data_IF_987766232738
#
_entry.id   IF_987766232738
#
_cell.length_a   1.000
_cell.length_b   1.000
_cell.length_c   1.000
_cell.angle_alpha   90.00
_cell.angle_beta   90.00
_cell.angle_gamma   90.00
#
_symmetry.space_group_name_H-M   'P 1'
#
loop_
_entity.id
_entity.type
_entity.pdbx_description
1 polymer ?
#
# COMPACT_ATOMS: atom_id res chain seq x y z
N UNK A 1 31.03 19.65 -14.91
CA UNK A 1 29.82 18.65 -14.46
C UNK A 1 30.43 17.28 -14.49
N UNK A 2 30.74 17.73 -12.55
CA UNK A 2 30.63 16.87 -11.69
C UNK A 2 29.74 17.06 -10.23
N UNK A 3 28.78 17.92 -10.14
CA UNK A 3 28.07 18.53 -9.20
C UNK A 3 26.99 17.74 -8.58
N UNK A 4 26.23 17.11 -10.08
CA UNK A 4 25.06 16.80 -10.13
C UNK A 4 24.84 15.24 -9.49
N UNK A 5 25.43 14.10 -9.54
CA UNK A 5 26.00 13.32 -8.60
C UNK A 5 25.88 13.26 -6.93
N UNK A 6 25.73 14.30 -6.33
CA UNK A 6 25.60 14.91 -5.01
C UNK A 6 24.47 14.59 -3.95
N UNK A 7 22.66 14.61 -4.84
CA UNK A 7 21.72 14.29 -4.66
C UNK A 7 20.94 12.66 -4.21
N UNK A 8 21.91 11.86 -5.16
CA UNK A 8 21.12 10.31 -5.00
C UNK A 8 22.27 8.93 -4.90
N UNK A 9 21.79 8.32 -3.31
CA UNK A 9 22.52 7.33 -3.07
C UNK A 9 22.78 6.11 -4.28
N UNK A 10 23.80 5.61 -4.34
CA UNK A 10 24.01 3.92 -4.82
C UNK A 10 23.26 3.25 -4.73
N UNK A 11 22.61 3.09 -3.89
CA UNK A 11 21.08 2.15 -3.66
C UNK A 11 20.08 2.77 -3.86
N UNK A 12 19.39 4.01 -3.84
CA UNK A 12 18.71 4.95 -5.07
C UNK A 12 18.89 4.45 -6.33
N UNK A 13 19.57 4.23 -6.68
CA UNK A 13 19.87 4.34 -8.29
C UNK A 13 19.75 2.75 -8.85
N UNK A 14 20.57 1.85 -7.84
CA UNK A 14 20.54 0.38 -8.11
C UNK A 14 18.57 0.13 -8.03
N UNK A 15 17.63 0.31 -6.43
CA UNK A 15 16.57 0.48 -6.53
C UNK A 15 15.29 1.22 -7.60
N UNK A 16 15.97 2.10 -8.28
CA UNK A 16 15.17 2.58 -9.53
C UNK A 16 15.53 1.87 -10.76
N UNK A 17 16.76 1.19 -11.45
CA UNK A 17 17.18 0.27 -11.72
C UNK A 17 16.54 -0.89 -12.19
N UNK A 18 15.88 -1.71 -11.24
CA UNK A 18 15.26 -2.73 -10.60
C UNK A 18 14.05 -2.61 -10.80
N UNK A 19 13.54 -2.03 -10.27
CA UNK A 19 12.03 -1.40 -10.78
C UNK A 19 11.78 -1.05 -11.71
N UNK A 20 12.38 -0.25 -12.37
CA UNK A 20 11.89 0.14 -14.12
C UNK A 20 12.29 -1.14 -14.95
N UNK A 21 13.06 -2.16 -14.87
CA UNK A 21 13.71 -2.96 -15.54
C UNK A 21 12.46 -4.10 -15.46
N UNK A 22 12.00 -4.60 -14.01
CA UNK A 22 10.58 -5.30 -13.43
C UNK A 22 9.28 -4.48 -14.13
N UNK A 23 9.73 -3.74 -15.35
CA UNK A 23 8.48 -2.88 -15.61
C UNK A 23 8.78 -2.32 -17.17
N UNK A 24 9.54 -3.13 -17.70
CA UNK A 24 9.72 -2.94 -18.93
C UNK A 24 11.17 -2.38 -19.59
N UNK A 25 11.37 -1.68 -19.10
CA UNK A 25 12.61 -0.52 -18.95
C UNK A 25 13.89 -1.04 -18.60
N UNK A 26 15.36 -0.86 -19.34
CA UNK A 26 16.03 -1.05 -19.39
C UNK A 26 17.02 0.38 -19.86
N UNK A 27 17.63 1.10 -18.37
CA UNK A 27 18.47 2.14 -18.47
C UNK A 27 19.96 2.08 -17.88
N UNK A 28 20.98 2.59 -18.10
CA UNK A 28 21.94 2.31 -17.28
C UNK A 28 22.14 3.50 -16.72
N UNK A 29 21.93 4.97 -16.86
CA UNK A 29 21.40 5.48 -15.03
C UNK A 29 20.46 6.00 -15.18
N UNK A 30 19.08 6.07 -14.31
CA UNK A 30 17.98 6.56 -13.64
C UNK A 30 18.27 8.35 -13.98
N UNK A 31 17.13 8.78 -14.69
CA UNK A 31 17.31 10.28 -13.89
C UNK A 31 17.33 10.71 -12.64
N UNK A 32 17.58 11.51 -12.20
CA UNK A 32 17.96 12.57 -10.87
C UNK A 32 16.86 12.15 -9.86
N UNK A 33 15.78 12.47 -10.80
CA UNK A 33 14.23 12.80 -10.46
C UNK A 33 13.64 11.50 -9.84
N UNK A 34 14.25 10.12 -10.86
CA UNK A 34 13.26 9.25 -10.63
C UNK A 34 14.26 8.35 -9.85
N UNK A 35 15.36 7.92 -10.18
CA UNK A 35 16.37 7.79 -8.97
C UNK A 35 15.81 7.84 -7.53
N UNK A 36 15.84 9.62 -7.01
CA UNK A 36 15.00 9.53 -5.50
C UNK A 36 13.62 9.14 -5.88
N UNK A 37 12.27 9.18 -6.73
CA UNK A 37 11.54 8.83 -6.26
C UNK A 37 10.93 7.20 -6.36
N UNK A 38 11.49 6.48 -7.01
CA UNK A 38 11.41 5.38 -7.26
C UNK A 38 13.05 4.67 -6.34
N UNK A 39 13.40 4.96 -6.52
CA UNK A 39 14.88 4.09 -5.38
C UNK A 39 14.12 4.28 -3.57
N UNK A 40 13.64 5.53 -3.10
CA UNK A 40 13.09 5.65 -1.82
C UNK A 40 12.14 4.70 -1.79
N UNK A 41 11.11 4.25 -2.68
CA UNK A 41 9.95 3.37 -2.70
C UNK A 41 10.55 2.37 -2.61
N UNK A 42 11.37 1.60 -3.78
CA UNK A 42 11.83 0.28 -3.35
C UNK A 42 12.73 -0.02 -1.84
N UNK A 43 13.95 1.44 -1.34
CA UNK A 43 14.26 1.18 0.15
C UNK A 43 13.28 0.63 0.82
N UNK A 44 12.16 1.35 0.83
CA UNK A 44 10.34 1.19 1.89
C UNK A 44 9.94 -0.49 1.99
N UNK A 45 10.22 -0.65 0.31
CA UNK A 45 9.61 -1.58 0.96
C UNK A 45 10.89 -3.28 0.75
N UNK A 46 11.66 -2.88 0.59
CA UNK A 46 12.77 -3.88 0.85
C UNK A 46 12.51 -4.57 1.98
N UNK A 47 11.95 -3.89 3.01
CA UNK A 47 12.06 -4.58 4.55
C UNK A 47 10.65 -5.25 4.55
N UNK A 48 9.50 -5.48 3.41
CA UNK A 48 8.19 -5.78 3.33
C UNK A 48 8.15 -7.28 3.76
N UNK A 49 9.38 -7.99 3.24
CA UNK A 49 9.67 -9.80 3.01
C UNK A 49 9.27 -9.97 4.51
N UNK A 50 9.99 -8.92 5.89
CA UNK A 50 10.47 -9.58 6.81
C UNK A 50 8.48 -8.56 7.74
N UNK A 51 8.01 -7.52 7.02
CA UNK A 51 6.60 -7.62 7.83
C UNK A 51 6.04 -8.13 7.41
N UNK A 52 5.66 -9.15 6.11
CA UNK A 52 4.77 -10.21 5.74
C UNK A 52 5.09 -11.29 6.59
N UNK A 53 6.25 -11.88 6.93
CA UNK A 53 6.59 -13.03 7.82
C UNK A 53 6.06 -12.74 9.45
N UNK A 54 6.63 -11.27 9.90
CA UNK A 54 6.29 -11.32 11.68
C UNK A 54 4.95 -10.36 11.49
N UNK A 55 3.73 -10.23 10.82
CA UNK A 55 2.53 -9.62 10.82
C UNK A 55 2.19 -10.72 11.12
N UNK A 56 1.45 -12.09 10.25
CA UNK A 56 0.54 -13.19 10.45
C UNK A 56 1.66 -13.41 11.93
N UNK A 57 3.00 -13.79 12.17
CA UNK A 57 3.13 -14.20 13.64
C UNK A 57 2.84 -13.48 15.09
N UNK A 58 2.68 -11.84 14.35
CA UNK A 58 2.05 -10.85 15.62
C UNK A 58 0.72 -11.32 15.86
N UNK A 59 0.22 -11.69 14.53
CA UNK A 59 -1.78 -11.89 14.76
C UNK A 59 -1.97 -12.88 15.75
N UNK A 60 -1.04 -13.91 15.00
CA UNK A 60 -0.95 -15.31 16.01
C UNK A 60 -1.11 -15.44 16.88
N UNK A 61 0.00 -14.23 17.79
CA UNK A 61 0.28 -14.31 18.71
C UNK A 61 -0.49 -13.64 19.62
N UNK A 62 -1.13 -12.67 18.84
CA UNK A 62 -1.98 -12.00 19.92
C UNK A 62 -3.48 -12.65 19.96
N UNK A 63 -3.71 -13.59 19.32
CA UNK A 63 -4.81 -14.90 19.59
C UNK A 63 -4.76 -16.11 20.83
N UNK A 64 -3.56 -15.54 21.13
CA UNK A 64 -2.95 -16.25 22.39
C UNK A 64 -3.96 -15.81 23.41
N UNK A 65 -4.08 -17.01 24.73
CA UNK A 65 -4.45 -16.36 25.55
C UNK A 65 -3.40 -16.28 26.41
N UNK A 66 -3.26 -15.29 27.44
CA UNK A 66 -4.58 -14.47 28.23
C UNK A 66 -4.91 -13.10 27.62
N UNK A 67 -4.46 -12.49 26.45
CA UNK A 67 -4.47 -11.39 25.90
C UNK A 67 -6.04 -11.07 25.77
N UNK A 68 -6.50 -9.82 26.47
CA UNK A 68 -7.61 -9.35 26.51
C UNK A 68 -8.41 -9.29 24.97
N UNK A 69 -9.21 -9.20 24.95
CA UNK A 69 -9.99 -9.20 23.34
C UNK A 69 -9.65 -7.89 22.78
N UNK A 70 -9.55 -6.72 23.72
CA UNK A 70 -9.95 -5.33 22.88
C UNK A 70 -8.55 -4.87 22.27
N UNK A 71 -7.70 -5.38 23.15
CA UNK A 71 -6.15 -5.53 23.09
C UNK A 71 -5.87 -6.43 21.78
N UNK A 72 -6.50 -7.69 21.64
CA UNK A 72 -6.12 -7.99 20.12
C UNK A 72 -6.54 -7.19 18.81
N UNK A 73 -7.37 -6.07 19.12
CA UNK A 73 -7.81 -5.48 17.93
C UNK A 73 -7.23 -3.97 18.04
N UNK A 74 -6.65 -4.21 18.96
CA UNK A 74 -5.34 -2.54 18.82
C UNK A 74 -4.39 -3.20 18.28
N UNK A 75 -3.92 -4.31 18.39
CA UNK A 75 -2.66 -4.98 17.85
C UNK A 75 -3.15 -4.67 16.54
N UNK A 76 -3.95 -5.53 15.94
CA UNK A 76 -4.17 -5.82 14.79
C UNK A 76 -4.33 -5.18 13.96
N UNK A 77 -5.04 -3.54 14.13
CA UNK A 77 -5.04 -2.55 13.89
C UNK A 77 -3.59 -1.73 14.01
N UNK A 78 -2.88 -1.25 15.30
CA UNK A 78 -1.12 -1.26 14.79
C UNK A 78 -0.63 -1.90 13.99
N UNK A 79 -0.26 -2.83 14.05
CA UNK A 79 0.41 -4.11 12.85
C UNK A 79 -0.13 -3.77 11.59
N UNK A 80 -0.57 -3.51 11.03
CA UNK A 80 -1.51 -3.19 9.67
C UNK A 80 -1.94 -1.56 9.26
N UNK A 81 -1.02 -0.84 10.28
CA UNK A 81 -1.46 0.54 10.23
C UNK A 81 0.41 1.25 10.35
N UNK A 82 0.72 0.95 11.69
CA UNK A 82 2.07 1.64 11.95
C UNK A 82 3.19 1.57 10.98
N UNK A 83 3.31 0.43 10.77
CA UNK A 83 4.42 -0.23 10.01
C UNK A 83 4.12 0.48 8.11
N UNK A 84 3.04 0.20 7.80
CA UNK A 84 2.97 0.86 6.20
C UNK A 84 3.16 2.46 6.26
N UNK A 85 2.62 2.82 7.26
CA UNK A 85 2.19 3.85 7.88
C UNK A 85 4.01 4.92 7.79
N UNK A 86 5.06 4.08 8.41
CA UNK A 86 5.86 4.78 8.87
C UNK A 86 6.77 4.53 7.51
N UNK A 87 7.02 3.56 6.74
CA UNK A 87 7.29 3.47 4.90
C UNK A 87 7.03 4.17 4.30
N UNK A 88 5.27 4.80 4.37
CA UNK A 88 4.60 5.81 3.81
C UNK A 88 5.53 7.30 3.89
N UNK A 89 5.96 7.25 5.49
CA UNK A 89 6.33 8.75 5.75
C UNK A 89 7.42 8.57 5.25
N UNK A 90 8.68 7.91 5.24
CA UNK A 90 9.99 7.80 4.63
C UNK A 90 9.79 8.26 3.50
N UNK A 91 9.30 7.34 2.12
CA UNK A 91 8.59 8.08 0.34
C UNK A 91 8.26 9.45 1.05
N UNK A 92 7.33 10.31 1.63
CA UNK A 92 6.91 11.19 1.15
C UNK A 92 8.58 12.26 2.03
N UNK A 93 9.15 12.37 2.31
CA UNK A 93 10.11 12.77 2.63
C UNK A 93 11.00 12.82 1.07
N UNK A 94 11.17 11.95 0.70
CA UNK A 94 11.89 11.42 -0.88
C UNK A 94 11.06 12.17 -1.69
N UNK A 95 9.69 12.06 -1.64
CA UNK A 95 8.87 13.22 -2.78
C UNK A 95 8.63 14.73 -2.79
N UNK A 96 9.07 15.06 -1.43
CA UNK A 96 9.22 16.26 -1.13
C UNK A 96 10.63 16.81 -1.56
N UNK A 97 11.73 16.19 -1.04
CA UNK A 97 12.71 16.30 -1.85
C UNK A 97 12.87 16.46 -3.28
N UNK A 98 12.14 15.67 -3.98
CA UNK A 98 12.14 15.61 -5.30
C UNK A 98 11.63 16.54 -5.67
N UNK A 99 10.27 16.94 -5.14
CA UNK A 99 9.59 18.80 -5.31
C UNK A 99 10.45 19.74 -5.51
N UNK A 100 11.98 19.48 -4.41
CA UNK A 100 12.48 20.82 -4.94
C UNK A 100 13.73 20.95 -5.82
N UNK A 101 13.77 19.56 -7.09
CA UNK A 101 14.05 19.52 -8.01
C UNK A 101 13.28 19.67 -9.96
N UNK A 102 11.84 19.96 -9.04
CA UNK A 102 11.13 19.97 -10.73
C UNK A 102 9.89 20.92 -9.89
N UNK A 103 9.43 22.08 -10.46
CA UNK A 103 8.19 22.76 -10.31
C UNK A 103 6.96 21.45 -10.11
N UNK A 104 6.20 21.81 -9.40
CA UNK A 104 5.03 20.87 -9.14
C UNK A 104 4.35 21.03 -10.67
N UNK A 105 3.90 20.14 -10.94
CA UNK A 105 2.82 20.50 -11.80
C UNK A 105 1.40 20.55 -11.79
N UNK A 106 0.50 20.17 -12.92
CA UNK A 106 -1.07 20.45 -12.38
C UNK A 106 -1.55 19.45 -11.84
N UNK A 107 -2.60 18.95 -10.93
CA UNK A 107 -2.95 17.97 -10.09
C UNK A 107 -4.04 17.52 -11.14
N UNK A 108 -3.76 16.51 -11.00
CA UNK A 108 -4.77 15.67 -12.13
C UNK A 108 -6.16 15.51 -11.60
N UNK A 109 -6.99 15.56 -13.05
CA UNK A 109 -8.62 15.67 -12.14
C UNK A 109 -8.87 14.65 -10.99
N UNK A 110 -10.15 14.34 -10.22
CA UNK A 110 -9.80 13.34 -9.29
C UNK A 110 -10.54 11.53 -10.09
N UNK A 111 -11.30 11.68 -11.29
CA UNK A 111 -11.46 10.77 -12.50
C UNK A 111 -10.30 10.13 -12.71
N UNK A 112 -9.61 10.85 -13.20
CA UNK A 112 -7.83 10.18 -13.86
C UNK A 112 -6.91 9.47 -12.80
N UNK A 113 -6.80 10.20 -11.52
CA UNK A 113 -6.05 10.14 -10.48
C UNK A 113 -6.51 8.62 -10.42
N UNK A 114 -8.00 8.19 -9.84
CA UNK A 114 -8.53 7.13 -9.36
C UNK A 114 -8.52 6.59 -10.15
N UNK A 115 -8.60 6.55 -11.81
CA UNK A 115 -8.15 5.74 -12.46
C UNK A 115 -6.91 4.84 -12.83
N UNK A 116 -5.96 5.80 -12.39
CA UNK A 116 -4.38 5.24 -11.69
C UNK A 116 -4.55 4.67 -11.01
N UNK A 117 -5.44 4.53 -9.35
CA UNK A 117 -4.91 3.62 -8.70
C UNK A 117 -5.73 2.22 -9.18
N UNK A 118 -6.69 2.41 -9.89
CA UNK A 118 -7.37 1.47 -10.44
C UNK A 118 -8.44 0.62 -10.11
N UNK A 119 -9.39 0.41 -10.58
CA UNK A 119 -10.78 -0.25 -9.87
C UNK A 119 -11.03 -1.36 -9.14
N UNK A 120 -10.31 -2.09 -9.29
CA UNK A 120 -10.08 -3.58 -8.49
C UNK A 120 -9.53 -2.92 -7.22
N UNK A 121 -8.54 -2.02 -6.62
CA UNK A 121 -8.00 -1.04 -6.01
C UNK A 121 -9.26 -0.63 -4.57
N UNK A 122 -10.34 -0.16 -5.46
CA UNK A 122 -11.51 0.74 -4.71
C UNK A 122 -12.41 -0.80 -4.46
N UNK A 123 -12.32 -1.74 -5.01
CA UNK A 123 -13.21 -2.88 -5.21
C UNK A 123 -12.97 -3.50 -3.51
N UNK A 124 -11.57 -3.87 -3.76
CA UNK A 124 -10.82 -4.46 -2.74
C UNK A 124 -11.15 -3.54 -1.06
N UNK A 125 -11.21 -2.03 -1.49
CA UNK A 125 -11.34 -1.07 -0.16
C UNK A 125 -12.63 -1.44 -0.16
N UNK A 126 -13.72 -1.15 -0.60
CA UNK A 126 -15.06 -1.62 -0.43
C UNK A 126 -15.79 -2.45 -0.02
N UNK A 127 -15.01 -3.73 -0.35
CA UNK A 127 -15.09 -5.19 -0.26
C UNK A 127 -14.66 -5.16 1.38
N UNK A 128 -13.13 -5.05 1.65
CA UNK A 128 -13.07 -4.98 3.21
C UNK A 128 -13.18 -4.10 4.11
N UNK A 129 -13.80 -2.84 3.98
CA UNK A 129 -14.10 -1.84 4.88
C UNK A 129 -15.59 -2.06 5.61
N UNK A 130 -16.26 -2.43 3.86
CA UNK A 130 -18.01 -2.33 4.01
C UNK A 130 -18.69 -3.85 4.44
N UNK A 131 -17.77 -4.74 4.08
CA UNK A 131 -17.95 -6.13 4.59
C UNK A 131 -17.54 -6.21 5.71
N UNK A 132 -16.45 -5.64 6.12
CA UNK A 132 -16.35 -5.65 7.32
C UNK A 132 -16.95 -4.97 8.63
N UNK A 133 -17.75 -3.48 8.55
CA UNK A 133 -18.69 -2.70 8.39
C UNK A 133 -19.91 -3.79 9.04
N UNK A 134 -20.53 -4.62 7.95
CA UNK A 134 -21.79 -5.60 8.17
C UNK A 134 -21.57 -6.78 8.70
N UNK A 135 -20.26 -7.43 8.43
CA UNK A 135 -19.66 -8.62 9.34
C UNK A 135 -19.98 -7.81 10.83
N UNK A 136 -19.17 -6.79 11.51
CA UNK A 136 -19.61 -5.91 13.01
C UNK A 136 -20.90 -6.01 13.30
N UNK A 137 -21.65 -5.61 12.34
CA UNK A 137 -22.95 -5.11 13.09
C UNK A 137 -23.69 -6.31 13.06
N UNK A 138 -23.70 -7.21 12.05
CA UNK A 138 -24.74 -8.56 12.53
C UNK A 138 -24.19 -9.75 13.01
N UNK A 139 -22.70 -9.61 13.15
CA UNK A 139 -22.23 -10.62 14.34
C UNK A 139 -21.42 -10.66 14.94
N UNK A 140 -20.57 -9.37 15.38
CA UNK A 140 -19.39 -9.09 16.78
C UNK A 140 -20.32 -9.10 17.86
N UNK A 141 -19.61 -10.19 18.34
CA UNK A 141 -19.78 -10.07 20.17
C UNK A 141 -19.11 -8.79 20.57
N UNK A 142 -17.93 -8.05 19.99
CA UNK A 142 -16.57 -6.94 20.63
C UNK A 142 -17.38 -6.01 19.54
N UNK A 143 -18.18 -5.16 19.34
CA UNK A 143 -18.73 -4.24 18.29
C UNK A 143 -17.90 -3.52 18.53
N UNK A 144 -17.40 -2.73 19.82
CA UNK A 144 -16.85 -1.86 19.64
C UNK A 144 -15.01 -1.59 19.43
N UNK A 145 -14.65 -2.44 19.44
CA UNK A 145 -13.14 -2.77 19.25
C UNK A 145 -12.94 -3.04 18.05
N UNK A 146 -13.94 -4.02 17.66
CA UNK A 146 -14.12 -4.14 15.87
C UNK A 146 -14.07 -3.06 15.14
N UNK A 147 -15.01 -1.91 15.64
CA UNK A 147 -15.13 -0.76 14.55
C UNK A 147 -14.14 0.30 15.27
N UNK A 148 -13.34 -0.18 16.08
CA UNK A 148 -13.04 1.11 16.40
C UNK A 148 -11.33 0.89 15.32
N UNK A 149 -10.95 -0.32 15.58
CA UNK A 149 -9.97 -1.15 14.44
C UNK A 149 -10.32 -0.20 13.20
N UNK A 150 -11.71 -0.91 12.19
CA UNK A 150 -12.35 -0.68 11.36
C UNK A 150 -12.01 0.84 11.67
N UNK A 151 -12.24 1.77 12.02
CA UNK A 151 -12.59 3.52 11.72
C UNK A 151 -10.61 3.52 11.72
N UNK A 152 -9.86 3.03 12.60
CA UNK A 152 -8.23 3.50 12.78
C UNK A 152 -7.84 2.99 10.91
N UNK A 153 -8.07 2.09 10.40
CA UNK A 153 -7.87 1.54 9.15
C UNK A 153 -8.45 2.14 7.89
N UNK A 154 -10.10 2.69 7.86
CA UNK A 154 -10.86 3.52 7.28
C UNK A 154 -9.52 5.01 7.49
N UNK A 155 -8.98 5.59 8.58
CA UNK A 155 -8.25 6.76 8.46
C UNK A 155 -7.25 6.83 8.01
N UNK A 156 -6.53 5.80 8.43
CA UNK A 156 -5.15 5.16 8.05
C UNK A 156 -5.19 5.30 6.08
N UNK A 157 -5.92 4.49 5.62
CA UNK A 157 -6.46 4.42 4.16
C UNK A 157 -6.44 5.91 3.69
N UNK A 158 -7.73 6.46 4.07
CA UNK A 158 -7.85 7.30 3.71
C UNK A 158 -6.81 8.48 3.64
N UNK A 159 -5.73 8.65 4.25
CA UNK A 159 -4.38 9.45 4.41
C UNK A 159 -3.60 9.36 3.55
N UNK A 160 -3.55 8.03 2.96
CA UNK A 160 -3.07 7.33 2.03
C UNK A 160 -3.31 7.58 0.41
N UNK A 161 -4.79 7.46 0.37
CA UNK A 161 -5.55 7.37 -0.98
C UNK A 161 -5.50 8.89 -1.22
N UNK A 162 -5.94 9.79 -0.25
CA UNK A 162 -6.16 11.00 -1.04
C UNK A 162 -5.24 12.28 -1.18
N UNK A 163 -3.71 11.10 -0.57
CA UNK A 163 -2.51 12.05 -1.06
C UNK A 163 -2.30 11.44 -2.23
N UNK A 164 -2.53 9.68 -2.69
CA UNK A 164 -2.56 9.32 -3.87
C UNK A 164 -3.14 10.01 -5.24
N UNK A 165 -4.49 10.24 -4.33
CA UNK A 165 -5.66 11.06 -5.40
C UNK A 165 -5.49 12.90 -5.62
N UNK A 166 -4.60 13.57 -4.59
CA UNK A 166 -4.36 15.03 -4.85
C UNK A 166 -3.27 15.88 -5.08
N UNK A 167 -2.10 14.61 -5.15
CA UNK A 167 -1.08 14.99 -5.38
C UNK A 167 -0.61 15.71 -6.76
N UNK A 168 0.21 16.59 -6.84
CA UNK A 168 0.59 17.51 -8.02
C UNK A 168 1.33 16.39 -8.72
N UNK A 169 1.04 16.41 -10.16
CA UNK A 169 2.37 15.43 -10.92
C UNK A 169 3.64 15.98 -10.92
N UNK A 170 4.48 15.15 -10.56
CA UNK A 170 6.20 15.41 -10.10
C UNK A 170 6.62 14.71 -11.33
N UNK A 171 6.96 15.84 -12.53
CA UNK A 171 7.46 15.24 -13.92
C UNK A 171 8.18 16.26 -14.73
N UNK A 172 9.16 16.21 -15.42
CA UNK A 172 10.24 16.47 -16.26
C UNK A 172 9.44 16.27 -17.71
N UNK A 173 9.26 15.20 -17.60
CA UNK A 173 9.36 14.88 -19.12
C UNK A 173 7.89 14.02 -19.36
N UNK A 174 7.60 13.58 -20.39
CA UNK A 174 6.33 12.26 -20.35
C UNK A 174 6.61 11.14 -20.02
N UNK A 175 7.81 10.67 -20.04
CA UNK A 175 8.48 9.46 -19.56
C UNK A 175 8.11 9.83 -17.87
N UNK A 176 8.65 10.59 -17.21
CA UNK A 176 8.71 10.82 -15.90
C UNK A 176 7.23 10.80 -15.32
N UNK A 177 6.17 11.78 -16.16
CA UNK A 177 5.01 11.65 -16.39
C UNK A 177 4.29 10.42 -15.86
N UNK A 178 4.68 9.06 -17.27
CA UNK A 178 3.77 7.76 -16.86
C UNK A 178 4.89 7.14 -15.51
N UNK A 179 5.65 7.41 -14.99
CA UNK A 179 6.23 6.82 -13.53
C UNK A 179 5.55 7.73 -12.45
N UNK A 180 5.12 8.93 -12.45
CA UNK A 180 4.29 9.32 -11.59
C UNK A 180 2.83 8.47 -11.65
N UNK A 181 2.31 8.62 -12.74
CA UNK A 181 1.15 7.60 -12.75
C UNK A 181 1.07 6.14 -12.31
N UNK A 182 2.16 5.26 -12.45
CA UNK A 182 2.31 4.22 -12.12
C UNK A 182 2.85 3.97 -10.63
N UNK A 183 3.27 4.98 -10.40
CA UNK A 183 3.96 5.30 -8.48
C UNK A 183 2.67 5.56 -7.93
N UNK A 184 1.19 6.01 -7.76
CA UNK A 184 0.55 6.69 -7.40
C UNK A 184 -0.34 5.45 -7.55
N UNK A 185 -0.74 4.28 -7.98
CA UNK A 185 -1.20 3.14 -7.87
C UNK A 185 0.09 1.94 -7.31
N UNK A 186 1.04 2.45 -7.14
CA UNK A 186 2.52 1.32 -6.44
C UNK A 186 1.82 2.21 -4.76
N UNK A 187 1.95 3.24 -4.72
CA UNK A 187 1.97 3.96 -3.52
C UNK A 187 0.42 3.48 -2.63
N UNK A 188 -0.10 3.40 -2.76
CA UNK A 188 -1.71 3.07 -2.44
C UNK A 188 -1.72 1.45 -2.08
N UNK A 189 -1.22 0.67 -3.15
CA UNK A 189 -1.29 -1.07 -2.69
C UNK A 189 0.03 -1.11 -1.70
N UNK A 190 1.30 -0.35 -1.99
CA UNK A 190 2.20 -0.82 -1.08
C UNK A 190 2.21 -0.43 0.02
N UNK A 191 1.48 0.62 0.37
CA UNK A 191 1.24 1.26 1.91
C UNK A 191 -0.25 1.32 2.44
N UNK A 192 -0.66 0.56 1.60
CA UNK A 192 -2.27 0.28 2.29
C UNK A 192 -2.92 -0.80 1.79
N UNK A 193 -2.91 -1.75 2.30
CA UNK A 193 -3.02 -3.50 2.27
C UNK A 193 -4.92 -3.58 3.01
N UNK A 194 -5.42 -3.25 2.78
CA UNK A 194 -6.58 -2.99 2.92
C UNK A 194 -7.44 -4.61 3.68
N UNK A 195 -7.26 -5.73 2.65
CA UNK A 195 -6.83 -7.11 2.87
C UNK A 195 -6.59 -7.34 4.43
N UNK A 196 -5.36 -6.52 4.96
CA UNK A 196 -4.90 -7.11 6.39
C UNK A 196 -6.58 -6.83 7.58
N UNK A 197 -7.53 -6.05 7.50
CA UNK A 197 -8.31 -5.61 8.09
C UNK A 197 -9.55 -6.76 8.28
N UNK A 198 -9.06 -7.77 7.26
CA UNK A 198 -10.31 -9.11 6.98
C UNK A 198 -9.76 -10.30 8.30
N UNK A 199 -8.68 -9.57 9.14
CA UNK A 199 -8.17 -10.70 10.33
C UNK A 199 -9.18 -10.08 11.38
N UNK A 200 -10.10 -8.90 11.27
CA UNK A 200 -10.69 -8.63 12.38
C UNK A 200 -11.78 -9.99 12.98
N UNK A 201 -12.83 -9.72 11.37
CA UNK A 201 -13.61 -11.32 12.26
C UNK A 201 -13.02 -12.72 12.95
N UNK A 202 -12.01 -13.07 12.68
CA UNK A 202 -11.22 -13.63 13.54
C UNK A 202 -10.46 -13.57 14.57
N UNK A 203 -10.47 -12.44 15.32
CA UNK A 203 -10.25 -12.18 16.55
C UNK A 203 -11.65 -12.37 17.45
N UNK A 204 -12.99 -11.94 17.40
CA UNK A 204 -13.94 -12.22 17.50
C UNK A 204 -14.44 -13.67 17.84
N UNK A 205 -14.13 -14.41 16.54
CA UNK A 205 -14.51 -16.18 16.25
C UNK A 205 -13.46 -16.64 17.63
N UNK A 206 -12.31 -16.46 17.73
CA UNK A 206 -10.87 -16.71 18.73
C UNK A 206 -11.25 -16.40 20.07
N UNK A 207 -12.83 -15.79 20.35
CA UNK A 207 -12.91 -15.70 21.52
C UNK A 207 -14.58 -17.05 21.77
N UNK A 208 -15.27 -17.31 21.29
CA UNK A 208 -15.98 -18.37 21.08
C UNK A 208 -15.54 -19.53 21.64
N UNK A 209 -16.85 -20.16 22.02
CA UNK A 209 -16.77 -21.59 22.22
C UNK A 209 -18.20 -21.62 22.35
N UNK A 210 -18.23 -23.14 21.68
CA UNK A 210 -17.94 -24.06 21.29
C UNK A 210 -17.15 -23.97 19.64
N UNK A 211 -16.28 -24.44 19.31
CA UNK A 211 -15.76 -24.30 18.44
C UNK A 211 -15.75 -25.48 17.24
N UNK A 212 -16.37 -25.31 15.92
CA UNK A 212 -16.37 -24.19 15.09
C UNK A 212 -17.69 -23.48 15.09
N UNK A 213 -17.73 -22.27 15.74
CA UNK A 213 -19.02 -21.37 15.69
C UNK A 213 -19.98 -21.09 14.59
N UNK A 214 -21.39 -20.62 14.20
CA UNK A 214 -22.16 -21.45 13.04
C UNK A 214 -21.89 -20.10 12.26
N UNK A 215 -21.22 -19.00 12.77
CA UNK A 215 -20.61 -17.52 12.21
C UNK A 215 -19.36 -17.85 11.29
N UNK A 216 -18.85 -19.07 11.14
CA UNK A 216 -17.44 -19.47 10.77
C UNK A 216 -18.08 -19.36 8.92
N UNK A 217 -18.83 -19.68 8.89
CA UNK A 217 -18.92 -19.78 7.10
C UNK A 217 -19.02 -18.48 6.73
N UNK A 218 -19.59 -17.43 6.95
CA UNK A 218 -19.94 -15.81 6.43
C UNK A 218 -18.68 -15.25 6.73
N UNK A 219 -17.69 -15.64 7.40
CA UNK A 219 -16.39 -14.77 7.80
C UNK A 219 -15.09 -15.47 6.98
N UNK A 220 -15.71 -16.54 6.68
CA UNK A 220 -14.58 -17.48 5.96
C UNK A 220 -15.11 -17.30 4.14
N UNK A 221 -16.26 -16.76 3.94
CA UNK A 221 -16.64 -16.45 2.44
C UNK A 221 -16.43 -14.94 2.24
N UNK A 222 -16.18 -14.47 3.19
CA UNK A 222 -15.91 -12.41 3.45
C UNK A 222 -14.38 -12.48 2.95
N UNK A 223 -13.70 -13.40 3.73
CA UNK A 223 -12.25 -13.33 3.77
C UNK A 223 -11.64 -13.65 2.22
N UNK A 224 -12.14 -14.38 2.20
CA UNK A 224 -11.95 -15.43 0.01
C UNK A 224 -12.24 -14.40 -0.63
N UNK A 225 -13.31 -13.62 -0.55
CA UNK A 225 -14.05 -12.89 -1.52
C UNK A 225 -12.92 -11.64 -1.27
N UNK A 226 -12.43 -11.36 -0.52
CA UNK A 226 -11.20 -10.34 -0.11
C UNK A 226 -10.07 -10.39 -0.66
N UNK A 227 -9.47 -11.69 -0.55
CA UNK A 227 -8.49 -11.78 -0.79
C UNK A 227 -8.63 -11.82 -2.61
N UNK A 228 -9.90 -12.30 -3.07
CA UNK A 228 -9.81 -12.45 -4.63
C UNK A 228 -9.80 -11.27 -5.49
N UNK A 229 -10.55 -10.19 -4.69
CA UNK A 229 -10.55 -9.37 -4.92
C UNK A 229 -9.19 -8.19 -4.85
N UNK A 230 -8.67 -9.07 -3.68
CA UNK A 230 -7.30 -7.92 -3.23
C UNK A 230 -6.07 -8.46 -4.60
N UNK A 231 -6.14 -9.80 -4.73
CA UNK A 231 -5.25 -10.27 -5.63
C UNK A 231 -6.03 -10.13 -7.41
N UNK A 232 -6.53 -9.86 -7.40
CA UNK A 232 -6.70 -9.26 -8.80
C UNK A 232 -6.81 -7.59 -9.22
N UNK A 233 -6.55 -7.19 -7.93
CA UNK A 233 -6.04 -5.76 -7.91
C UNK A 233 -4.50 -6.12 -7.86
N UNK A 234 -3.82 -6.67 -7.51
CA UNK A 234 -2.22 -7.34 -7.38
C UNK A 234 -1.78 -7.18 -9.16
N UNK A 235 -2.91 -7.90 -9.77
CA UNK A 235 -2.39 -8.61 -10.71
C UNK A 235 -2.62 -7.33 -11.64
N UNK A 236 -3.43 -6.63 -11.79
CA UNK A 236 -3.89 -5.63 -12.79
C UNK A 236 -2.52 -4.71 -12.65
N UNK A 237 -1.81 -4.67 -11.66
CA UNK A 237 -1.02 -3.05 -11.33
C UNK A 237 0.48 -3.96 -12.07
N UNK A 238 0.31 -5.35 -11.94
CA UNK A 238 1.64 -5.98 -11.87
C UNK A 238 1.90 -6.09 -13.59
N UNK A 239 0.61 -5.74 -14.49
CA UNK A 239 0.81 -5.81 -15.99
C UNK A 239 0.76 -4.75 -16.56
N UNK A 240 0.83 -3.32 -15.95
CA UNK A 240 0.93 -2.38 -16.21
C UNK A 240 2.57 -2.30 -16.46
N UNK A 241 2.51 -2.13 -17.56
CA UNK A 241 3.87 -1.67 -18.58
C UNK A 241 3.97 0.16 -18.62
N UNK A 242 5.30 0.48 -18.45
CA UNK A 242 5.72 1.95 -18.66
C UNK A 242 5.72 2.46 -20.13
N UNK A 243 5.14 2.99 -20.99
CA UNK A 243 5.12 3.96 -22.45
C UNK A 243 6.89 3.95 -22.86
N UNK A 244 7.16 3.56 -24.02
CA UNK A 244 8.10 3.99 -24.37
C UNK A 244 8.50 5.22 -23.97
N UNK A 245 9.98 5.77 -23.75
CA UNK A 245 10.12 7.15 -23.02
C UNK A 245 11.55 7.05 -22.83
N UNK A 246 12.24 8.66 -22.51
CA UNK A 246 13.56 8.07 -22.02
C UNK A 246 13.64 8.45 -20.31
N UNK A 247 13.74 7.15 -19.38
CA UNK A 247 14.06 7.45 -18.09
C UNK A 247 15.41 7.17 -17.84
N UNK A 248 16.92 7.75 -18.83
CA UNK A 248 18.15 7.58 -17.92
C UNK A 248 19.06 7.33 -19.39
N UNK A 249 20.05 7.39 -19.44
CA UNK A 249 21.01 7.30 -20.19
C UNK A 249 21.25 5.52 -20.64
N UNK A 250 20.98 5.37 -22.03
CA UNK A 250 21.06 3.82 -22.62
C UNK A 250 22.56 3.39 -21.87
N UNK A 251 22.50 2.19 -21.53
CA UNK A 251 24.11 1.39 -21.62
C UNK A 251 24.57 1.41 -22.84
N UNK A 252 25.51 2.00 -22.87
CA UNK A 252 26.52 1.34 -24.41
C UNK A 252 26.76 0.22 -24.42
#
# INVERSE_FOLDING_TARGET
MVAETAWTTLAERQGARAWLARHGVTVGEPTPLLAVRVGARELATRSYQAFWVLSPVANVVALLPPVPVLARYLVVAVVCTAYPLLMWRRVRRADRAAARLVPPGVRLPFREAAGQVGRWYFAAMGVTFGGGVVLCAVFAAHPVGWAAALVIGVACSALVLERALRAPVLAEDTASAAVDAALRAYDTRAFMVPFLFTFLPWVDLSADWPWPPARIVPVVAYFVLAVAVYARAAVEFRNRRLPPGHYGTVTA
#
